data_IF_788540734572
#
_entry.id   IF_788540734572
#
_cell.length_a   1.000
_cell.length_b   1.000
_cell.length_c   1.000
_cell.angle_alpha   90.00
_cell.angle_beta   90.00
_cell.angle_gamma   90.00
#
_symmetry.space_group_name_H-M   'P 1'
#
loop_
_entity.id
_entity.type
_entity.pdbx_description
1 polymer ?
#
# COMPACT_ATOMS: atom_id res chain seq x y z
N UNK A 1 -8.50 -5.97 -19.44
CA UNK A 1 -7.32 -6.41 -20.64
C UNK A 1 -7.37 -8.02 -20.83
N UNK A 2 -7.23 -8.37 -22.08
CA UNK A 2 -7.23 -9.60 -22.56
C UNK A 2 -6.39 -10.72 -21.92
N UNK A 3 -4.96 -10.23 -21.28
CA UNK A 3 -4.24 -10.81 -20.57
C UNK A 3 -4.69 -11.03 -19.19
N UNK A 4 -5.44 -10.54 -19.11
CA UNK A 4 -5.91 -10.71 -17.64
C UNK A 4 -7.35 -11.66 -17.19
N UNK A 5 -7.65 -12.22 -18.45
CA UNK A 5 -8.76 -13.47 -18.55
C UNK A 5 -8.58 -14.84 -17.59
N UNK A 6 -7.92 -14.99 -17.24
CA UNK A 6 -7.39 -16.40 -16.51
C UNK A 6 -7.07 -16.23 -15.29
N UNK A 7 -6.81 -14.45 -14.95
CA UNK A 7 -6.58 -14.10 -13.42
C UNK A 7 -6.94 -14.64 -12.31
N UNK A 8 -6.86 -15.04 -11.54
CA UNK A 8 -7.96 -15.39 -9.89
C UNK A 8 -7.86 -13.71 -9.32
N UNK A 9 -8.91 -13.45 -8.84
CA UNK A 9 -9.09 -11.98 -9.00
C UNK A 9 -10.01 -12.05 -7.03
N UNK A 10 -9.01 -11.52 -6.26
CA UNK A 10 -9.40 -11.29 -4.81
C UNK A 10 -9.68 -9.87 -4.51
N UNK A 11 -10.24 -10.01 -3.45
CA UNK A 11 -10.60 -8.61 -3.06
C UNK A 11 -11.20 -8.47 -1.70
N UNK A 12 -10.81 -7.44 -0.46
CA UNK A 12 -11.00 -7.39 0.77
C UNK A 12 -11.44 -5.86 1.08
N UNK A 13 -12.40 -5.68 1.27
CA UNK A 13 -13.57 -4.51 1.56
C UNK A 13 -14.16 -5.16 3.02
N UNK A 14 -13.58 -4.01 3.80
CA UNK A 14 -14.48 -3.66 5.26
C UNK A 14 -15.65 -3.26 5.15
N UNK A 15 -16.33 -2.57 4.51
CA UNK A 15 -17.30 -1.70 4.53
C UNK A 15 -18.92 -3.47 3.88
N UNK A 16 -19.83 -3.40 4.67
CA UNK A 16 -20.41 -4.46 4.51
C UNK A 16 -20.85 -4.39 3.28
N UNK A 17 -21.43 -3.16 2.86
CA UNK A 17 -22.33 -2.62 1.69
C UNK A 17 -21.57 -2.92 0.50
N UNK A 18 -20.71 -2.23 0.40
CA UNK A 18 -19.53 -1.74 -1.00
C UNK A 18 -18.92 -3.43 -1.00
N UNK A 19 -19.06 -4.19 0.09
CA UNK A 19 -18.39 -5.89 -0.39
C UNK A 19 -20.06 -6.44 -0.94
N UNK A 20 -20.78 -6.75 -0.41
CA UNK A 20 -22.23 -7.02 -0.77
C UNK A 20 -22.21 -6.33 -2.64
N UNK A 21 -22.01 -5.48 -2.53
CA UNK A 21 -22.07 -5.10 -4.00
C UNK A 21 -20.93 -5.14 -4.87
N UNK A 22 -19.60 -5.41 -4.61
CA UNK A 22 -18.69 -6.00 -5.35
C UNK A 22 -18.80 -7.26 -5.23
N UNK A 23 -19.38 -8.13 -4.34
CA UNK A 23 -19.74 -9.54 -4.66
C UNK A 23 -20.46 -9.78 -5.90
N UNK A 24 -21.73 -9.04 -6.29
CA UNK A 24 -22.47 -9.05 -7.12
C UNK A 24 -22.09 -8.70 -8.63
N UNK A 25 -21.15 -7.40 -8.64
CA UNK A 25 -20.54 -6.59 -9.65
C UNK A 25 -19.45 -7.82 -10.14
N UNK A 26 -18.88 -8.54 -9.69
CA UNK A 26 -17.46 -9.75 -9.96
C UNK A 26 -17.58 -11.18 -9.20
N UNK A 27 -18.66 -12.05 -9.46
CA UNK A 27 -19.32 -12.87 -8.53
C UNK A 27 -18.49 -14.53 -9.32
N UNK A 28 -17.04 -13.56 -10.34
CA UNK A 28 -16.37 -15.23 -9.98
C UNK A 28 -14.98 -14.76 -9.29
N UNK A 29 -15.04 -13.13 -8.63
CA UNK A 29 -13.63 -12.94 -7.72
C UNK A 29 -13.83 -13.61 -6.01
N UNK A 30 -13.18 -14.04 -5.59
CA UNK A 30 -13.16 -14.51 -3.84
C UNK A 30 -13.25 -13.05 -3.25
N UNK A 31 -14.37 -12.36 -3.11
CA UNK A 31 -14.60 -10.94 -2.15
C UNK A 31 -14.79 -11.59 -0.79
N UNK A 32 -14.00 -10.97 -0.13
CA UNK A 32 -14.08 -11.23 1.63
C UNK A 32 -14.30 -9.98 2.01
N UNK A 33 -15.60 -9.71 2.91
CA UNK A 33 -16.00 -8.55 3.23
C UNK A 33 -15.94 -8.63 4.98
N UNK A 34 -14.16 -8.18 5.43
CA UNK A 34 -13.97 -7.80 6.72
C UNK A 34 -12.82 -7.31 6.92
N UNK A 35 -11.97 -7.23 7.69
CA UNK A 35 -10.58 -6.13 7.82
C UNK A 35 -9.39 -7.03 7.29
N UNK A 36 -8.40 -6.22 6.99
CA UNK A 36 -7.15 -6.93 6.55
C UNK A 36 -6.83 -7.57 7.10
N UNK A 37 -6.41 -7.03 8.62
CA UNK A 37 -6.02 -8.01 9.73
C UNK A 37 -6.83 -9.27 10.20
N UNK A 38 -8.22 -9.65 10.05
CA UNK A 38 -8.35 -10.73 9.75
C UNK A 38 -8.77 -11.73 8.15
N UNK A 39 -7.65 -11.39 7.41
CA UNK A 39 -7.08 -12.21 6.40
C UNK A 39 -6.48 -13.65 6.61
N UNK A 40 -6.38 -14.42 5.93
CA UNK A 40 -6.15 -15.88 6.41
C UNK A 40 -5.16 -16.28 5.03
N UNK A 41 -4.57 -15.37 4.02
CA UNK A 41 -4.42 -15.49 3.37
C UNK A 41 -2.65 -16.29 3.13
N UNK A 42 -1.56 -16.89 2.59
CA UNK A 42 -0.50 -17.53 2.79
C UNK A 42 -0.07 -16.33 2.20
N UNK A 43 1.18 -16.25 2.61
CA UNK A 43 2.35 -15.90 2.07
C UNK A 43 2.84 -15.90 0.72
N UNK A 44 3.32 -15.24 -0.17
CA UNK A 44 3.69 -15.37 -1.53
C UNK A 44 2.81 -16.05 -2.30
N UNK A 45 1.66 -15.38 -1.96
CA UNK A 45 0.60 -16.22 -3.13
C UNK A 45 0.18 -15.44 -3.80
N UNK A 46 0.08 -13.96 -3.74
CA UNK A 46 -0.21 -12.55 -5.21
C UNK A 46 1.09 -12.49 -6.19
N UNK A 47 0.34 -12.46 -7.23
CA UNK A 47 1.13 -11.65 -8.23
C UNK A 47 1.35 -10.61 -8.24
N UNK A 48 0.29 -9.98 -8.06
CA UNK A 48 0.12 -8.77 -7.89
C UNK A 48 -1.29 -8.02 -7.02
N UNK A 49 -0.79 -7.15 -6.15
CA UNK A 49 -1.42 -5.98 -5.01
C UNK A 49 -2.03 -4.73 -6.03
N UNK A 50 -2.98 -4.09 -5.69
CA UNK A 50 -3.17 -2.83 -5.93
C UNK A 50 -4.64 -2.59 -5.32
N UNK A 51 -4.49 -1.53 -4.77
CA UNK A 51 -5.45 -0.86 -3.52
C UNK A 51 -5.38 0.80 -3.49
N UNK A 52 -6.36 0.89 -3.15
CA UNK A 52 -6.25 2.72 -2.27
C UNK A 52 -6.57 2.50 -0.68
N UNK A 53 -5.41 2.61 -0.36
CA UNK A 53 -5.02 2.40 1.57
C UNK A 53 -5.43 3.00 2.31
N UNK A 54 -6.58 2.46 2.90
CA UNK A 54 -7.03 3.71 3.78
C UNK A 54 -5.73 4.37 4.78
N UNK A 55 -6.33 5.50 4.85
CA UNK A 55 -5.46 7.00 5.40
C UNK A 55 -6.03 7.02 6.54
N UNK A 56 -5.27 7.01 7.78
CA UNK A 56 -5.71 7.97 9.38
C UNK A 56 -4.50 7.54 9.77
N UNK A 57 -4.43 8.03 11.30
CA UNK A 57 -3.61 7.83 12.70
C UNK A 57 -4.18 6.90 13.57
N UNK A 58 -4.27 5.77 13.28
CA UNK A 58 -5.03 4.94 13.41
C UNK A 58 -4.26 3.58 13.37
N UNK A 59 -4.37 2.13 14.75
CA UNK A 59 -3.69 1.16 14.22
C UNK A 59 -4.98 -0.26 14.06
N UNK A 60 -4.61 -1.27 13.35
CA UNK A 60 -4.98 -2.23 13.82
C UNK A 60 -4.58 -3.30 14.60
N UNK A 61 -4.78 -4.40 15.23
CA UNK A 61 -4.41 -5.50 15.66
C UNK A 61 -4.41 -6.27 15.79
N UNK A 62 -3.06 -6.31 14.55
CA UNK A 62 -2.67 -7.81 13.90
C UNK A 62 -0.88 -7.91 14.61
N UNK A 63 -1.34 -9.67 15.45
CA UNK A 63 -0.05 -9.94 16.14
C UNK A 63 1.27 -10.08 15.22
N UNK A 64 1.83 -10.08 14.07
CA UNK A 64 2.87 -10.48 13.37
C UNK A 64 3.19 -8.97 13.14
N UNK A 65 2.39 -8.00 13.20
CA UNK A 65 2.68 -6.80 13.08
C UNK A 65 3.14 -6.02 13.89
N UNK A 66 2.46 -6.19 15.31
CA UNK A 66 1.92 -5.24 16.58
C UNK A 66 3.33 -4.64 16.92
N UNK A 67 4.61 -5.62 17.13
CA UNK A 67 5.66 -5.00 17.25
C UNK A 67 6.33 -3.85 16.48
N UNK A 68 5.88 -3.98 15.48
CA UNK A 68 6.18 -2.35 14.54
C UNK A 68 5.30 -1.30 14.65
N UNK A 69 4.95 -1.62 15.16
CA UNK A 69 3.75 -0.16 15.87
C UNK A 69 3.11 0.88 14.55
N UNK A 70 2.90 0.44 13.35
CA UNK A 70 2.39 0.85 12.36
C UNK A 70 1.51 1.64 12.04
N UNK A 71 0.79 3.03 11.50
CA UNK A 71 -0.01 3.54 11.08
C UNK A 71 -0.51 2.37 10.32
N UNK A 72 -2.39 2.51 9.96
CA UNK A 72 -2.89 1.74 9.20
C UNK A 72 -2.59 1.74 8.02
N UNK A 73 -2.19 2.83 6.89
CA UNK A 73 -1.63 2.41 5.64
C UNK A 73 -0.11 1.75 5.80
N UNK A 74 0.90 2.09 6.71
CA UNK A 74 2.00 1.40 6.80
C UNK A 74 1.83 0.05 6.75
N UNK A 75 1.16 -0.74 7.78
CA UNK A 75 0.28 -1.94 8.32
C UNK A 75 0.15 -2.22 6.66
N UNK A 76 -0.84 -1.48 5.80
CA UNK A 76 -0.99 -2.42 4.62
C UNK A 76 0.55 -2.66 3.47
N UNK A 77 1.09 -1.54 3.79
CA UNK A 77 2.39 -2.13 2.99
C UNK A 77 3.31 -3.33 3.15
N UNK A 78 3.48 -3.45 4.98
CA UNK A 78 4.32 -4.28 5.15
C UNK A 78 3.23 -5.86 5.57
N UNK A 79 1.74 -5.77 5.28
CA UNK A 79 1.10 -6.54 5.25
C UNK A 79 0.90 -7.34 3.87
N UNK A 80 0.95 -6.58 2.85
CA UNK A 80 0.52 -7.15 1.82
C UNK A 80 2.12 -7.52 0.82
N UNK A 81 3.43 -7.32 1.23
CA UNK A 81 5.12 -7.65 0.86
C UNK A 81 4.97 -9.27 1.48
N UNK A 82 4.51 -9.40 2.57
CA UNK A 82 4.33 -10.79 2.75
C UNK A 82 3.43 -11.76 2.36
N UNK A 83 2.24 -10.94 1.28
CA UNK A 83 1.59 -12.11 0.95
C UNK A 83 1.23 -12.12 -0.56
N UNK A 84 2.29 -10.94 -1.19
CA UNK A 84 2.71 -10.71 -3.05
C UNK A 84 4.08 -11.92 -2.82
N UNK A 85 4.09 -12.82 -3.73
CA UNK A 85 5.30 -13.67 -4.15
C UNK A 85 6.55 -12.51 -4.44
N UNK A 86 7.94 -13.19 -4.45
CA UNK A 86 9.21 -12.86 -4.74
C UNK A 86 8.65 -12.25 -6.53
N UNK A 87 9.67 -11.05 -6.61
CA UNK A 87 9.25 -10.77 -8.33
C UNK A 87 7.49 -10.22 -8.57
N UNK A 88 6.82 -10.31 -7.70
CA UNK A 88 5.55 -9.45 -7.79
C UNK A 88 5.63 -7.82 -7.14
N UNK A 89 4.63 -7.60 -7.73
CA UNK A 89 3.96 -6.19 -8.08
C UNK A 89 3.08 -5.73 -6.72
N UNK A 90 3.72 -4.82 -6.45
CA UNK A 90 2.71 -3.90 -5.72
C UNK A 90 2.36 -2.17 -6.37
N UNK A 91 1.34 -1.74 -6.49
CA UNK A 91 0.89 -0.74 -6.50
C UNK A 91 -0.59 -0.46 -5.75
N UNK A 92 -0.17 1.08 -5.15
CA UNK A 92 -0.72 1.87 -4.10
C UNK A 92 -0.89 3.20 -4.13
N UNK A 93 -1.97 3.30 -3.81
CA UNK A 93 -2.23 4.89 -3.81
C UNK A 93 -2.47 4.43 -2.05
N UNK A 94 -1.43 6.02 -1.77
CA UNK A 94 -1.65 6.42 0.21
C UNK A 94 -1.60 7.53 0.16
N UNK A 95 -1.31 7.92 1.26
CA UNK A 95 -0.70 9.76 1.56
C UNK A 95 0.20 9.93 1.13
N UNK A 96 0.40 11.16 1.06
CA UNK A 96 1.76 11.61 0.94
C UNK A 96 2.75 11.74 2.16
N UNK A 97 2.41 11.16 3.74
CA UNK A 97 2.50 10.83 4.52
C UNK A 97 3.62 9.86 4.90
N UNK A 98 3.59 8.30 3.30
CA UNK A 98 4.71 7.54 3.56
C UNK A 98 5.54 7.96 2.51
N UNK A 99 5.45 9.43 1.44
CA UNK A 99 6.65 9.38 1.00
C UNK A 99 7.40 10.36 1.89
N UNK A 100 6.65 11.45 2.76
CA UNK A 100 7.17 12.63 3.25
C UNK A 100 7.58 12.73 4.50
N UNK A 101 6.88 11.53 5.42
CA UNK A 101 6.79 11.83 6.90
C UNK A 101 8.46 11.96 7.55
N UNK A 102 8.43 12.68 8.30
CA UNK A 102 9.99 12.67 9.13
C UNK A 102 10.89 11.27 9.81
N UNK A 103 9.89 10.62 10.01
CA UNK A 103 9.95 9.04 10.88
C UNK A 103 10.25 7.88 9.14
N UNK A 104 11.52 7.64 9.09
CA UNK A 104 12.02 6.91 8.22
C UNK A 104 11.77 4.90 7.80
N UNK A 105 11.11 4.93 9.58
CA UNK A 105 10.59 3.48 9.60
C UNK A 105 10.51 2.15 8.35
N UNK A 106 8.83 3.53 8.24
CA UNK A 106 8.11 1.97 7.02
C UNK A 106 9.10 2.26 5.88
N UNK A 107 9.62 3.43 5.61
CA UNK A 107 10.03 3.65 3.85
C UNK A 107 11.38 2.45 4.10
N UNK A 108 12.29 2.49 5.28
CA UNK A 108 13.26 1.71 5.41
C UNK A 108 12.81 0.10 5.52
N UNK A 109 11.59 -0.26 6.32
CA UNK A 109 11.22 -1.67 6.28
C UNK A 109 10.67 -2.20 4.91
N UNK A 110 10.24 -1.20 3.52
CA UNK A 110 10.23 -1.34 2.61
C UNK A 110 11.08 -1.60 1.65
N UNK A 111 11.81 -0.74 1.77
CA UNK A 111 13.55 -0.88 1.10
C UNK A 111 14.27 -2.42 1.12
N UNK A 112 13.95 -2.62 2.28
CA UNK A 112 14.44 -3.76 2.58
C UNK A 112 14.08 -5.22 1.97
N UNK A 113 13.07 -4.57 1.71
CA UNK A 113 11.71 -5.64 1.27
C UNK A 113 11.48 -5.90 -0.08
N UNK A 114 11.80 -4.46 -0.55
CA UNK A 114 11.00 -4.19 -2.35
C UNK A 114 11.99 -3.23 -3.08
N UNK A 115 12.21 -3.33 -3.90
CA UNK A 115 12.69 -2.84 -4.97
C UNK A 115 12.10 -1.50 -5.16
N UNK A 116 12.02 -0.27 -5.45
CA UNK A 116 11.64 1.02 -5.64
C UNK A 116 11.47 0.83 -6.81
N UNK A 117 10.25 1.20 -7.22
CA UNK A 117 9.92 1.37 -8.87
C UNK A 117 9.72 2.31 -9.44
N UNK A 118 9.13 3.73 -8.54
CA UNK A 118 9.32 4.99 -8.86
C UNK A 118 7.29 5.25 -7.58
N UNK A 119 7.31 6.60 -8.00
CA UNK A 119 5.75 7.14 -7.82
C UNK A 119 5.74 8.58 -8.62
N UNK A 120 3.96 8.41 -8.12
CA UNK A 120 3.51 9.62 -8.91
C UNK A 120 2.66 10.44 -7.62
N UNK A 121 2.90 11.43 -7.58
CA UNK A 121 2.34 12.98 -6.61
C UNK A 121 0.84 13.17 -7.53
N UNK A 122 0.29 12.68 -6.55
CA UNK A 122 -1.58 13.11 -7.57
C UNK A 122 -1.67 14.23 -6.81
N UNK A 123 -2.80 15.14 -7.45
CA UNK A 123 -3.31 16.87 -7.31
C UNK A 123 -4.04 16.31 -5.84
N UNK A 124 -3.54 17.37 -5.49
CA UNK A 124 -4.78 17.34 -3.81
C UNK A 124 -5.99 17.70 -4.14
N UNK A 125 -6.49 17.75 -5.23
CA UNK A 125 -7.93 18.21 -5.91
C UNK A 125 -8.30 16.69 -6.30
N UNK A 126 -7.83 15.68 -6.33
CA UNK A 126 -8.15 14.39 -7.26
C UNK A 126 -9.30 13.92 -6.91
N UNK A 127 -9.52 14.15 -5.23
CA UNK A 127 -10.52 13.50 -4.74
C UNK A 127 -11.37 14.41 -4.49
N UNK A 128 -11.66 15.62 -4.71
CA UNK A 128 -12.63 16.61 -4.45
C UNK A 128 -13.48 16.43 -5.00
N UNK A 129 -14.31 16.15 -6.19
CA UNK A 129 -15.56 15.85 -7.03
C UNK A 129 -15.82 14.22 -6.09
N UNK A 130 -15.30 13.28 -5.96
CA UNK A 130 -15.88 11.79 -5.62
C UNK A 130 -15.80 12.14 -3.96
N UNK A 131 -14.85 12.15 -3.44
CA UNK A 131 -14.83 11.77 -1.44
C UNK A 131 -15.27 13.43 -1.08
N UNK A 132 -15.05 14.24 -1.60
CA UNK A 132 -15.08 15.93 -0.63
C UNK A 132 -14.07 16.07 0.04
N UNK A 133 -12.57 15.42 -0.35
CA UNK A 133 -11.81 15.78 0.33
C UNK A 133 -10.24 16.35 -0.21
N UNK A 134 -9.54 17.00 -0.06
CA UNK A 134 -8.20 17.91 -0.37
C UNK A 134 -7.23 16.68 0.06
N UNK A 135 -6.79 15.86 -0.27
CA UNK A 135 -5.58 15.18 0.10
C UNK A 135 -4.55 15.09 -1.16
N UNK A 136 -3.36 15.25 -0.72
CA UNK A 136 -1.82 14.77 -1.26
C UNK A 136 -1.87 13.60 -1.36
N UNK A 137 -1.80 13.05 -2.31
CA UNK A 137 -1.95 11.46 -2.55
C UNK A 137 -0.67 10.69 -3.40
N UNK A 138 -0.29 10.02 -3.13
CA UNK A 138 0.54 9.26 -3.97
C UNK A 138 0.49 7.91 -4.23
N UNK A 139 0.76 7.83 -5.98
CA UNK A 139 0.69 6.04 -6.36
C UNK A 139 2.19 5.70 -6.05
N UNK A 140 2.32 4.63 -5.34
CA UNK A 140 4.01 4.05 -5.41
C UNK A 140 3.53 2.68 -6.03
N UNK A 141 4.90 2.49 -6.93
CA UNK A 141 5.33 1.41 -7.17
C UNK A 141 6.16 0.56 -6.44
N UNK A 142 6.29 -0.70 -6.22
CA UNK A 142 7.23 -2.03 -5.81
C UNK A 142 6.80 -3.06 -6.17
N UNK A 143 8.24 -3.76 -6.26
CA UNK A 143 8.88 -5.30 -6.75
C UNK A 143 9.38 -5.77 -5.47
N UNK A 144 8.32 -6.54 -4.80
CA UNK A 144 9.30 -7.61 -3.54
C UNK A 144 10.47 -8.19 -4.22
N UNK A 145 11.30 -8.06 -3.38
CA UNK A 145 12.83 -8.85 -3.43
C UNK A 145 12.89 -10.45 -2.97
N UNK A 146 13.66 -10.88 -3.62
CA UNK A 146 13.68 -12.78 -3.05
C UNK A 146 14.63 -12.46 -1.33
N UNK A 147 15.33 -11.47 -1.23
CA UNK A 147 15.19 -11.66 0.42
C UNK A 147 15.88 -10.29 0.53
N UNK A 148 15.79 -10.45 2.11
CA UNK A 148 15.91 -8.56 2.69
C UNK A 148 17.55 -8.06 2.45
N UNK A 149 17.65 -7.45 2.19
CA UNK A 149 18.45 -6.01 1.86
C UNK A 149 18.62 -5.11 2.45
N UNK A 150 19.81 -4.56 3.08
CA UNK A 150 19.85 -3.48 4.01
C UNK A 150 20.63 -2.71 2.82
N UNK A 151 20.40 -2.18 2.07
CA UNK A 151 20.68 -0.66 0.66
C UNK A 151 19.79 0.92 1.97
N UNK A 152 20.33 1.70 1.18
CA UNK A 152 20.70 3.25 1.57
C UNK A 152 20.20 3.81 0.38
N UNK A 153 18.66 3.48 0.09
CA UNK A 153 18.09 4.18 -0.97
C UNK A 153 17.75 6.05 -0.61
N UNK A 154 17.68 6.58 -1.95
CA UNK A 154 17.27 7.93 -1.54
C UNK A 154 16.00 8.30 -1.64
N UNK A 155 15.30 7.16 -1.55
CA UNK A 155 13.53 7.59 -1.58
C UNK A 155 13.42 7.25 -0.03
N UNK A 156 14.10 7.12 0.84
CA UNK A 156 13.71 6.53 2.17
C UNK A 156 14.30 7.90 3.00
N UNK A 157 15.47 8.54 2.31
CA UNK A 157 15.89 10.02 2.94
C UNK A 157 14.42 11.49 2.57
N UNK A 158 14.86 11.86 3.41
CA UNK A 158 14.53 13.16 3.06
C UNK A 158 15.45 14.46 2.62
N UNK A 159 14.93 15.62 2.24
CA UNK A 159 15.92 16.45 1.99
C UNK A 159 14.92 17.65 2.12
N UNK A 160 15.82 19.06 1.97
CA UNK A 160 14.89 20.49 2.21
C UNK A 160 14.67 21.03 1.13
N UNK A 161 13.95 21.72 0.24
CA UNK A 161 14.07 23.28 -0.22
C UNK A 161 15.02 24.07 0.56
N UNK A 162 15.39 25.52 -0.39
CA UNK A 162 15.32 26.70 0.00
C UNK A 162 14.93 27.69 1.65
N UNK A 163 13.53 26.79 1.42
CA UNK A 163 12.23 27.42 2.74
C UNK A 163 13.04 26.39 3.55
N UNK A 164 13.25 25.31 3.77
CA UNK A 164 13.36 24.57 4.95
C UNK A 164 12.34 23.75 4.67
N UNK A 165 11.22 23.63 3.75
CA UNK A 165 9.94 22.77 3.62
C UNK A 165 10.74 20.91 3.02
N UNK A 166 10.58 20.43 4.13
CA UNK A 166 10.91 18.69 3.79
C UNK A 166 10.17 18.21 3.00
N UNK A 167 10.70 17.57 2.24
CA UNK A 167 10.56 16.38 0.90
C UNK A 167 11.25 15.19 0.67
N UNK A 168 10.41 14.32 -0.11
CA UNK A 168 10.76 13.06 -0.11
C UNK A 168 12.22 13.38 -1.39
N UNK A 169 13.31 12.54 -0.86
CA UNK A 169 14.93 12.69 -1.82
C UNK A 169 14.69 12.22 -3.06
N UNK A 170 13.55 11.39 -3.52
CA UNK A 170 13.39 10.96 -4.83
C UNK A 170 12.52 11.68 -5.95
#
# INVERSE_FOLDING_TARGET
PGSMQKSKFYGIELDSISGQIAKKLYPNSNIQVKGFEKTAFSNNLFDIAVGNVPFGEYRVSDREYEKNNFLIHDYFFAKTLDKVRNGGIIAFITSSGTMDKRNEDIRRYISERAEFLGAIRLPNNIFKGEAGTEVTSDIIFLKKRDRLLKIDEDWVKLDKDRKGLSYNKY
#
